data_IF_461919796379
#
_entry.id   IF_461919796379
#
_cell.length_a   1.000
_cell.length_b   1.000
_cell.length_c   1.000
_cell.angle_alpha   90.00
_cell.angle_beta   90.00
_cell.angle_gamma   90.00
#
_symmetry.space_group_name_H-M   'P 1'
#
loop_
_entity.id
_entity.type
_entity.pdbx_description
1 polymer ?
#
# COMPACT_ATOMS: atom_id res chain seq x y z
N UNK A 1 5.65 -6.88 3.86
CA UNK A 1 4.38 -7.67 4.89
C UNK A 1 3.91 -8.69 3.84
N UNK A 2 3.02 -9.57 4.31
CA UNK A 2 2.88 -11.03 3.85
C UNK A 2 2.20 -10.97 2.14
N UNK A 3 2.30 -12.02 1.54
CA UNK A 3 1.58 -12.18 0.05
C UNK A 3 0.18 -12.63 0.00
N UNK A 4 -0.19 -13.05 1.36
CA UNK A 4 -1.36 -13.31 1.47
C UNK A 4 -1.30 -13.13 2.93
N UNK A 5 -2.99 -13.15 3.02
CA UNK A 5 -3.43 -12.92 4.13
C UNK A 5 -4.85 -12.81 4.61
N UNK A 6 -5.09 -13.59 5.57
CA UNK A 6 -6.74 -13.71 6.36
C UNK A 6 -6.51 -13.17 7.56
N UNK A 7 -7.48 -11.76 7.79
CA UNK A 7 -7.68 -11.36 9.30
C UNK A 7 -6.20 -11.36 9.94
N UNK A 8 -5.43 -10.24 9.32
CA UNK A 8 -4.06 -10.18 9.86
C UNK A 8 -3.85 -8.73 10.97
N UNK A 9 -3.55 -8.57 12.01
CA UNK A 9 -2.87 -7.21 12.49
C UNK A 9 -1.71 -6.84 12.51
N UNK A 10 -1.45 -5.44 12.42
CA UNK A 10 0.47 -5.33 11.86
C UNK A 10 -0.05 -3.98 13.15
N UNK A 11 0.30 -4.24 14.19
CA UNK A 11 0.54 -2.77 15.06
C UNK A 11 1.34 -2.58 16.17
N UNK A 12 1.68 -1.16 16.44
CA UNK A 12 2.35 -0.26 17.44
C UNK A 12 4.22 -0.90 17.32
N UNK A 13 4.44 -0.77 15.80
CA UNK A 13 5.59 -0.82 15.55
C UNK A 13 6.26 0.33 15.01
N UNK A 14 7.60 0.80 15.97
CA UNK A 14 8.54 1.97 14.55
C UNK A 14 9.78 1.21 14.08
N UNK A 15 9.80 1.58 11.92
CA UNK A 15 9.96 1.18 10.87
C UNK A 15 10.94 2.01 10.51
N UNK A 16 12.59 1.80 10.34
CA UNK A 16 13.03 2.73 9.44
C UNK A 16 13.83 1.86 8.61
N UNK A 17 14.37 2.89 7.69
CA UNK A 17 14.84 2.55 6.13
C UNK A 17 13.64 2.13 4.89
N UNK A 18 14.69 2.31 3.47
CA UNK A 18 13.92 2.72 2.19
C UNK A 18 12.60 2.15 1.93
N UNK A 19 11.94 1.34 2.65
CA UNK A 19 10.64 0.24 1.76
C UNK A 19 8.99 0.88 2.68
N UNK A 20 9.15 1.36 3.96
CA UNK A 20 8.00 1.13 4.84
C UNK A 20 7.59 0.08 4.67
N UNK A 21 5.56 0.67 5.04
CA UNK A 21 5.27 -0.56 5.04
C UNK A 21 4.12 -0.80 4.14
N UNK A 22 5.03 -1.91 2.90
CA UNK A 22 4.27 -1.92 1.71
C UNK A 22 3.98 -4.09 2.14
N UNK A 23 2.41 -3.66 1.77
CA UNK A 23 2.02 -5.25 1.04
C UNK A 23 2.22 -5.67 -0.31
N UNK A 24 2.75 -6.32 -0.90
CA UNK A 24 3.14 -7.16 -2.01
C UNK A 24 4.64 -7.24 -2.22
N UNK A 25 5.59 -6.87 -3.15
CA UNK A 25 4.23 -7.42 -4.72
C UNK A 25 3.55 -7.85 -4.77
N UNK A 26 2.74 -8.20 -4.92
CA UNK A 26 1.30 -8.91 -5.49
C UNK A 26 0.95 -9.87 -6.66
N UNK A 27 0.66 -10.94 -6.59
CA UNK A 27 0.70 -11.39 -7.86
C UNK A 27 1.26 -13.00 -8.13
N UNK A 28 0.05 -14.13 -8.26
CA UNK A 28 0.15 -15.18 -9.13
C UNK A 28 -0.12 -15.18 -10.11
N UNK A 29 0.51 -16.47 -10.85
CA UNK A 29 0.11 -17.08 -12.49
C UNK A 29 -1.63 -17.14 -12.58
N UNK A 30 -2.27 -17.34 -11.19
CA UNK A 30 -3.58 -17.92 -11.08
C UNK A 30 -4.23 -17.23 -9.90
N UNK A 31 -5.29 -16.95 -9.80
CA UNK A 31 -6.11 -16.92 -7.92
C UNK A 31 -5.44 -17.88 -7.15
N UNK A 32 -4.93 -17.82 -6.27
CA UNK A 32 -4.78 -19.14 -4.82
C UNK A 32 -5.35 -18.46 -3.68
N UNK A 33 -5.39 -19.12 -2.45
CA UNK A 33 -5.15 -19.03 -1.25
C UNK A 33 -4.15 -18.01 -0.85
N UNK A 34 -2.68 -18.23 -1.85
CA UNK A 34 -1.87 -17.56 -1.43
C UNK A 34 -1.52 -16.56 -2.06
N UNK A 35 -2.89 -16.06 -3.13
CA UNK A 35 -2.76 -14.77 -4.01
C UNK A 35 -3.83 -13.87 -3.28
N UNK A 36 -4.56 -14.26 -1.90
CA UNK A 36 -6.01 -13.03 -1.31
C UNK A 36 -5.10 -12.58 -0.29
N UNK A 37 -5.08 -11.54 -0.36
CA UNK A 37 -4.78 -10.19 0.77
C UNK A 37 -6.47 -9.77 1.17
N UNK A 38 -6.91 -10.36 2.55
CA UNK A 38 -8.32 -10.53 2.84
C UNK A 38 -7.84 -9.98 4.56
N UNK A 39 -8.58 -8.84 4.80
CA UNK A 39 -8.75 -7.96 6.20
C UNK A 39 -7.69 -7.94 6.78
N UNK A 40 -7.01 -7.07 6.37
CA UNK A 40 -5.75 -6.94 7.02
C UNK A 40 -5.55 -5.60 8.02
N UNK A 41 -5.44 -5.43 9.61
CA UNK A 41 -5.06 -3.84 9.93
C UNK A 41 -4.24 -3.45 10.37
N UNK A 42 -3.33 -2.21 9.60
CA UNK A 42 -2.14 -1.76 9.65
C UNK A 42 -2.48 -0.29 11.08
N UNK A 43 -2.19 -0.63 11.82
CA UNK A 43 -2.41 0.37 13.16
C UNK A 43 -1.70 1.18 13.85
N UNK A 44 -1.59 2.48 14.63
CA UNK A 44 -0.71 2.64 15.53
C UNK A 44 0.80 2.58 15.09
N UNK A 45 1.69 2.32 13.85
CA UNK A 45 2.68 2.30 13.73
C UNK A 45 3.46 4.09 12.91
N UNK A 46 4.71 3.59 13.21
CA UNK A 46 5.97 5.02 13.25
C UNK A 46 6.57 4.59 12.11
N UNK A 47 6.33 5.30 10.67
CA UNK A 47 7.64 4.98 10.27
C UNK A 47 7.86 5.99 9.47
N UNK A 48 9.73 6.17 9.04
CA UNK A 48 10.66 6.69 9.62
C UNK A 48 11.55 6.64 8.36
N UNK A 49 11.89 8.07 7.81
CA UNK A 49 12.74 7.75 6.54
C UNK A 49 12.81 6.84 5.23
N UNK A 50 11.89 6.95 4.58
CA UNK A 50 11.38 5.72 3.93
C UNK A 50 10.98 6.54 2.35
N UNK A 51 11.42 5.76 1.44
CA UNK A 51 10.88 5.96 -0.48
C UNK A 51 9.51 6.42 -0.02
N UNK A 52 8.43 4.85 0.04
CA UNK A 52 7.19 4.90 0.34
C UNK A 52 6.46 4.55 1.94
N UNK A 53 5.83 5.03 2.09
CA UNK A 53 4.83 5.44 3.17
C UNK A 53 4.16 4.01 3.30
N UNK A 54 2.61 4.44 3.08
CA UNK A 54 1.63 2.73 2.85
C UNK A 54 1.51 2.54 1.08
N UNK A 55 2.09 1.43 1.40
CA UNK A 55 2.06 1.34 -0.19
C UNK A 55 1.19 0.04 -0.58
N UNK A 56 0.77 -0.19 -1.67
CA UNK A 56 0.24 -1.77 -2.69
C UNK A 56 1.11 -1.76 -3.79
N UNK A 57 1.32 -2.50 -3.94
CA UNK A 57 2.31 -2.64 -5.02
C UNK A 57 2.11 -4.09 -6.00
N UNK A 58 1.18 -4.26 -7.38
CA UNK A 58 0.93 -5.51 -7.90
C UNK A 58 2.03 -5.60 -9.30
N UNK A 59 2.16 -7.10 -9.19
CA UNK A 59 2.76 -7.03 -10.40
C UNK A 59 2.18 -6.87 -12.00
N UNK A 60 2.52 -6.83 -13.10
CA UNK A 60 2.32 -6.73 -14.53
C UNK A 60 1.80 -8.14 -14.73
N UNK A 61 0.70 -7.98 -15.45
CA UNK A 61 -0.01 -9.37 -15.61
C UNK A 61 -0.27 -10.45 -15.14
N UNK A 62 -0.26 -10.28 -13.97
CA UNK A 62 -0.46 -11.34 -13.03
C UNK A 62 -1.88 -10.86 -12.34
N UNK A 63 -2.40 -12.15 -11.33
CA UNK A 63 -3.61 -12.08 -10.52
C UNK A 63 -3.59 -11.92 -9.54
N UNK A 64 -4.74 -11.36 -8.40
CA UNK A 64 -4.52 -11.39 -6.96
C UNK A 64 -6.00 -11.29 -6.46
N UNK A 65 -6.08 -11.02 -5.59
CA UNK A 65 -7.36 -10.41 -4.63
C UNK A 65 -7.11 -9.65 -3.57
N UNK A 66 -7.14 -8.33 -3.47
CA UNK A 66 -6.53 -7.71 -2.52
C UNK A 66 -7.76 -6.97 -1.72
N UNK A 67 -8.66 -7.10 -0.54
CA UNK A 67 -9.76 -6.35 0.18
C UNK A 67 -9.88 -6.52 1.66
N UNK A 68 -10.59 -5.23 2.02
CA UNK A 68 -10.83 -4.86 3.63
C UNK A 68 -9.47 -5.00 4.14
N UNK A 69 -8.31 -3.53 3.69
CA UNK A 69 -7.18 -3.77 4.24
C UNK A 69 -7.54 -1.59 4.79
N UNK A 70 -6.98 -2.12 6.08
CA UNK A 70 -7.49 -0.91 6.91
C UNK A 70 -5.88 -0.29 7.59
N UNK A 71 -5.60 0.77 7.47
CA UNK A 71 -4.70 1.65 7.58
C UNK A 71 -4.98 2.99 8.46
N UNK A 72 -4.52 2.30 10.14
CA UNK A 72 -5.39 3.48 10.82
C UNK A 72 -4.59 3.97 11.86
N UNK A 73 -4.65 5.23 11.93
CA UNK A 73 -3.58 6.24 13.39
C UNK A 73 -2.18 6.02 13.07
N UNK A 74 -1.56 5.69 11.49
CA UNK A 74 0.01 5.48 11.53
C UNK A 74 0.53 7.27 11.46
N UNK A 75 1.86 7.27 11.39
CA UNK A 75 2.26 8.13 11.54
C UNK A 75 3.80 8.39 10.66
N UNK A 76 3.83 9.22 9.73
CA UNK A 76 4.74 9.71 8.62
C UNK A 76 5.98 10.36 8.92
N UNK A 77 7.24 10.32 8.65
CA UNK A 77 7.88 11.14 8.76
C UNK A 77 9.32 10.88 7.17
N UNK A 78 9.48 12.45 6.85
CA UNK A 78 10.18 12.11 5.47
C UNK A 78 9.42 11.27 4.60
N UNK A 79 9.01 11.39 4.11
CA UNK A 79 8.81 10.32 2.71
C UNK A 79 8.76 10.97 1.55
N UNK A 80 9.15 9.97 0.44
CA UNK A 80 8.83 11.07 -0.69
C UNK A 80 7.43 10.43 -1.24
N UNK A 81 6.75 9.70 -1.04
CA UNK A 81 5.53 9.32 -1.61
C UNK A 81 4.88 8.79 -0.36
N UNK A 82 3.56 9.74 0.68
CA UNK A 82 2.49 9.10 1.60
C UNK A 82 2.20 7.86 1.58
N UNK A 83 1.16 8.06 0.32
CA UNK A 83 0.63 6.91 -0.28
C UNK A 83 0.75 6.06 -1.52
N UNK A 84 1.15 4.93 -1.43
CA UNK A 84 1.76 4.42 -3.00
C UNK A 84 0.76 3.68 -3.38
N UNK A 85 0.20 3.46 -4.69
CA UNK A 85 -0.61 2.33 -5.17
C UNK A 85 -0.58 2.39 -6.19
N UNK A 86 0.39 1.08 -6.93
CA UNK A 86 0.62 0.90 -7.76
C UNK A 86 0.58 -0.49 -8.44
N UNK A 87 -0.16 -0.27 -9.88
CA UNK A 87 -0.35 -1.52 -10.68
C UNK A 87 0.50 -1.74 -11.88
N UNK A 88 1.61 -1.57 -12.17
CA UNK A 88 2.59 -1.45 -12.81
C UNK A 88 4.06 -1.91 -12.41
N UNK A 89 4.31 -2.51 -11.75
CA UNK A 89 5.56 -3.08 -11.11
C UNK A 89 6.07 -4.26 -11.69
N UNK A 90 7.65 -4.13 -12.16
CA UNK A 90 8.30 -5.41 -12.83
C UNK A 90 9.05 -5.86 -11.05
N UNK A 91 8.67 -7.37 -10.53
CA UNK A 91 9.41 -7.92 -9.86
C UNK A 91 11.13 -7.79 -10.20
N UNK A 92 11.27 -8.31 -11.52
CA UNK A 92 12.79 -9.09 -12.27
C UNK A 92 13.35 -7.39 -12.20
N UNK A 93 12.88 -5.67 -12.18
CA UNK A 93 13.91 -5.00 -12.22
C UNK A 93 13.44 -3.60 -11.02
N UNK A 94 12.27 -4.13 -10.41
CA UNK A 94 12.52 -4.14 -8.78
C UNK A 94 11.41 -2.38 -9.15
N UNK A 95 10.98 -2.23 -9.87
CA UNK A 95 10.89 -1.06 -10.22
C UNK A 95 9.16 -0.74 -11.23
N UNK A 96 9.02 0.18 -11.65
CA UNK A 96 7.61 0.87 -12.62
C UNK A 96 7.63 0.82 -13.47
N UNK A 97 6.56 0.47 -14.45
CA UNK A 97 6.49 0.45 -16.10
C UNK A 97 5.78 1.70 -16.84
N UNK A 98 5.71 2.68 -15.57
CA UNK A 98 4.44 3.52 -15.94
C UNK A 98 3.19 3.37 -16.36
N UNK A 99 3.12 2.22 -16.89
CA UNK A 99 1.85 1.32 -17.87
C UNK A 99 1.48 0.20 -16.64
N UNK A 100 0.12 0.81 -16.32
CA UNK A 100 -0.85 -0.15 -15.37
C UNK A 100 -1.42 -0.91 -16.18
N UNK A 101 -1.24 -2.46 -15.87
CA UNK A 101 -1.33 -3.91 -16.61
C UNK A 101 -1.61 -4.95 -15.94
N UNK A 102 -1.49 -4.51 -14.49
CA UNK A 102 -1.83 -5.72 -13.21
C UNK A 102 -2.91 -6.23 -13.60
N UNK A 103 -3.70 -7.46 -13.43
CA UNK A 103 -4.63 -8.35 -13.22
C UNK A 103 -5.36 -8.05 -11.79
N UNK A 104 -4.68 -7.61 -11.20
CA UNK A 104 -5.10 -7.75 -9.23
C UNK A 104 -6.31 -7.05 -9.45
N UNK A 105 -7.14 -7.18 -8.09
CA UNK A 105 -8.22 -6.35 -8.26
C UNK A 105 -7.70 -5.77 -6.88
N UNK A 106 -8.00 -4.99 -6.32
CA UNK A 106 -8.18 -4.20 -5.08
C UNK A 106 -9.19 -3.11 -5.06
N UNK A 107 -9.98 -3.30 -3.88
CA UNK A 107 -11.43 -2.87 -3.58
C UNK A 107 -11.09 -2.75 -2.24
N UNK A 108 -12.24 -2.13 -1.45
CA UNK A 108 -12.49 -1.63 0.24
C UNK A 108 -10.92 -1.37 0.80
N UNK A 109 -11.11 -0.16 0.45
CA UNK A 109 -9.00 0.11 1.10
C UNK A 109 -9.70 1.20 1.83
N UNK A 110 -9.40 1.04 2.93
CA UNK A 110 -10.08 2.06 4.35
C UNK A 110 -8.19 3.15 4.69
N UNK A 111 -8.20 4.42 4.33
CA UNK A 111 -6.89 5.10 5.35
C UNK A 111 -7.58 6.25 6.18
N UNK A 112 -7.35 6.12 7.42
CA UNK A 112 -7.62 6.57 8.55
C UNK A 112 -6.53 7.42 9.68
N UNK A 113 -6.73 8.40 9.46
CA UNK A 113 -5.74 9.53 10.78
C UNK A 113 -4.12 9.45 10.24
N UNK A 114 -4.16 9.35 8.96
CA UNK A 114 -2.70 9.03 8.86
C UNK A 114 -1.92 10.74 8.80
N UNK A 115 -1.10 10.92 9.61
CA UNK A 115 -0.40 11.52 9.85
C UNK A 115 1.24 11.92 9.35
N UNK A 116 1.66 13.10 9.15
CA UNK A 116 3.02 13.24 9.36
C UNK A 116 3.54 14.37 8.32
N UNK A 117 5.12 13.92 7.53
CA UNK A 117 5.23 14.47 6.54
C UNK A 117 5.78 13.85 5.16
N UNK A 118 5.60 13.95 4.00
CA UNK A 118 6.06 13.52 2.69
C UNK A 118 5.95 15.06 1.78
N UNK A 119 7.00 14.59 0.45
CA UNK A 119 6.71 15.53 -0.32
C UNK A 119 5.64 15.45 -1.32
N UNK A 120 5.26 14.14 -1.51
CA UNK A 120 4.05 14.23 -2.41
C UNK A 120 2.99 13.44 -1.55
N UNK A 121 1.99 13.38 -1.35
CA UNK A 121 0.88 12.90 -0.60
C UNK A 121 0.10 11.57 -1.69
N UNK A 122 0.44 11.40 -2.91
CA UNK A 122 -0.40 10.63 -3.69
C UNK A 122 0.63 10.03 -4.68
N UNK A 123 0.89 8.84 -4.50
CA UNK A 123 1.10 8.26 -6.18
C UNK A 123 0.40 7.08 -6.80
N UNK A 124 -0.74 7.36 -7.12
CA UNK A 124 -1.39 6.28 -7.40
C UNK A 124 -1.81 6.16 -9.28
N UNK A 125 -1.14 4.67 -9.51
CA UNK A 125 -1.06 4.31 -10.98
C UNK A 125 -2.23 2.81 -11.07
N UNK A 126 -3.10 2.82 -11.88
CA UNK A 126 -4.18 1.90 -10.82
C UNK A 126 -4.73 1.19 -12.35
N UNK A 127 -4.94 -0.35 -12.94
CA UNK A 127 -5.93 -0.63 -13.87
C UNK A 127 -7.53 -0.14 -13.64
N UNK A 128 -7.76 -1.18 -12.50
CA UNK A 128 -9.04 -0.95 -12.38
C UNK A 128 -9.15 -0.56 -10.53
N UNK A 129 -10.44 0.39 -9.86
CA UNK A 129 -10.24 0.86 -8.63
C UNK A 129 -11.99 1.05 -8.44
N UNK A 130 -12.36 0.27 -7.67
CA UNK A 130 -13.66 0.58 -6.66
C UNK A 130 -13.53 1.05 -5.68
N UNK A 131 -14.28 1.64 -4.42
CA UNK A 131 -14.44 1.84 -3.17
C UNK A 131 -12.86 2.02 -2.41
N UNK A 132 -12.47 2.94 -2.50
CA UNK A 132 -11.24 3.20 -1.57
C UNK A 132 -12.16 4.56 -0.93
N UNK A 133 -12.15 4.41 0.26
CA UNK A 133 -12.25 5.67 1.27
C UNK A 133 -11.44 6.01 2.28
N UNK A 134 -10.96 6.86 1.59
CA UNK A 134 -10.16 8.14 2.36
C UNK A 134 -10.40 9.03 3.20
N UNK A 135 -10.93 8.82 4.73
CA UNK A 135 -11.18 9.31 5.40
C UNK A 135 -10.30 9.74 6.68
N UNK A 136 -10.39 11.22 6.81
CA UNK A 136 -9.62 11.60 8.03
C UNK A 136 -7.85 12.13 7.31
N UNK A 137 -7.78 13.62 7.30
CA UNK A 137 -6.57 13.88 7.19
C UNK A 137 -5.65 13.67 6.36
N UNK A 138 -5.47 13.57 5.13
CA UNK A 138 -4.64 14.10 4.20
C UNK A 138 -4.10 15.33 4.21
N UNK A 139 -5.27 15.95 5.17
CA UNK A 139 -4.63 17.64 5.09
C UNK A 139 -3.68 17.79 7.07
N UNK A 140 -3.53 16.31 7.43
CA UNK A 140 -2.51 16.78 8.41
C UNK A 140 -0.92 16.18 7.77
N UNK A 141 -1.16 15.38 6.59
CA UNK A 141 0.32 15.37 5.91
C UNK A 141 0.75 16.73 5.19
N UNK A 142 1.83 17.24 6.22
CA UNK A 142 2.61 18.76 5.74
C UNK A 142 2.98 17.97 4.63
N UNK A 143 3.41 18.34 3.44
CA UNK A 143 4.06 18.88 2.35
C UNK A 143 5.65 19.38 2.65
N UNK A 144 6.82 18.60 2.99
CA UNK A 144 7.73 19.13 3.40
C UNK A 144 8.61 20.37 2.28
#
# INVERSE_FOLDING_TARGET
MPKSSNDTTYSGNTSSGIHGISIGSLGGDSVTESDIVNCLSVKNNKIIDSVNGICIKTIIHLYNTTTGVSYTDNTLSNFESAIVIRSDYIKSEGGYTSHAISKVDITDITILGLSGTADDIYDILVVSFSDISLSGDAAAIRVA
#
